data_IF_896834771067
#
_entry.id   IF_896834771067
#
_cell.length_a   1.000
_cell.length_b   1.000
_cell.length_c   1.000
_cell.angle_alpha   90.00
_cell.angle_beta   90.00
_cell.angle_gamma   90.00
#
_symmetry.space_group_name_H-M   'P 1'
#
loop_
_entity.id
_entity.type
_entity.pdbx_description
1 polymer ?
#
# COMPACT_ATOMS: atom_id res chain seq x y z
N UNK A 1 -18.68 -63.58 76.87
CA UNK A 1 -17.24 -63.50 76.36
C UNK A 1 -17.55 -63.38 74.67
N UNK A 2 -17.84 -62.56 73.89
CA UNK A 2 -17.95 -61.97 72.94
C UNK A 2 -16.49 -61.75 72.15
N UNK A 3 -16.31 -62.13 70.76
CA UNK A 3 -14.46 -62.01 70.42
C UNK A 3 -15.63 -61.34 69.21
N UNK A 4 -14.58 -60.20 69.23
CA UNK A 4 -14.89 -58.91 68.10
C UNK A 4 -13.72 -59.78 67.14
N UNK A 5 -14.12 -59.49 65.74
CA UNK A 5 -13.54 -59.67 64.95
C UNK A 5 -13.10 -58.49 63.96
N UNK A 6 -11.98 -58.25 63.74
CA UNK A 6 -11.60 -56.76 62.76
C UNK A 6 -11.79 -56.88 61.52
N UNK A 7 -12.23 -56.58 60.70
CA UNK A 7 -12.26 -56.51 59.42
C UNK A 7 -11.28 -55.28 58.80
N UNK A 8 -10.14 -55.37 58.22
CA UNK A 8 -9.54 -54.54 57.82
C UNK A 8 -9.69 -54.04 55.97
N UNK A 9 -10.54 -52.87 56.29
CA UNK A 9 -10.95 -52.84 54.69
C UNK A 9 -9.72 -52.12 53.87
N UNK A 10 -9.39 -52.71 52.86
CA UNK A 10 -8.24 -52.57 52.08
C UNK A 10 -9.00 -51.44 51.14
N UNK A 11 -8.75 -50.16 50.92
CA UNK A 11 -9.20 -49.28 50.23
C UNK A 11 -7.92 -49.65 49.20
N UNK A 12 -8.46 -49.74 47.33
CA UNK A 12 -7.85 -49.77 46.33
C UNK A 12 -8.56 -48.29 45.62
N UNK A 13 -6.64 -47.92 45.80
CA UNK A 13 -6.50 -46.29 44.94
C UNK A 13 -6.25 -47.10 43.58
N UNK A 14 -7.58 -46.75 42.50
CA UNK A 14 -7.79 -46.63 41.59
C UNK A 14 -6.72 -45.47 40.53
N UNK A 15 -5.57 -45.44 40.49
CA UNK A 15 -4.79 -44.54 39.86
C UNK A 15 -5.82 -44.41 38.23
N UNK A 16 -6.42 -43.36 38.14
CA UNK A 16 -6.88 -43.29 36.53
C UNK A 16 -5.80 -42.72 35.64
N UNK A 17 -5.30 -43.31 34.38
CA UNK A 17 -4.50 -42.92 33.59
C UNK A 17 -4.70 -41.47 33.09
N UNK A 18 -4.10 -40.07 33.84
CA UNK A 18 -3.96 -38.96 32.79
C UNK A 18 -3.73 -38.99 31.19
N UNK A 19 -4.65 -39.70 30.49
CA UNK A 19 -4.35 -39.43 28.81
C UNK A 19 -3.77 -38.16 28.66
N UNK A 20 -2.50 -37.83 28.74
CA UNK A 20 -1.78 -36.59 28.06
C UNK A 20 -2.96 -36.72 26.59
N UNK A 21 -3.56 -35.78 26.57
CA UNK A 21 -4.32 -35.45 25.10
C UNK A 21 -2.94 -34.11 24.12
N UNK A 22 -2.22 -35.22 23.75
CA UNK A 22 -1.27 -34.31 22.66
C UNK A 22 -2.19 -33.40 21.84
N UNK A 23 -2.52 -32.12 22.42
CA UNK A 23 -3.35 -31.45 21.59
C UNK A 23 -1.67 -30.94 20.41
N UNK A 24 -1.34 -31.90 19.69
CA UNK A 24 -1.27 -31.29 17.89
C UNK A 24 -1.35 -29.99 17.61
N UNK A 25 -0.68 -28.91 18.06
CA UNK A 25 -0.88 -27.67 17.17
C UNK A 25 -0.82 -27.90 15.85
N UNK A 26 -2.31 -28.22 15.26
CA UNK A 26 -2.23 -28.41 13.77
C UNK A 26 -1.60 -27.27 13.18
N UNK A 27 -0.06 -27.51 12.63
CA UNK A 27 0.87 -26.56 11.50
C UNK A 27 -0.39 -26.31 10.68
N UNK A 28 -1.25 -25.21 10.45
CA UNK A 28 -1.54 -24.44 9.55
C UNK A 28 -0.65 -24.37 8.58
N UNK A 29 -0.92 -24.75 7.54
CA UNK A 29 0.42 -25.40 6.13
C UNK A 29 -0.44 -24.56 4.74
N UNK A 30 0.25 -23.88 4.15
CA UNK A 30 -0.10 -23.67 2.89
C UNK A 30 0.02 -24.92 2.15
N UNK A 31 -1.28 -24.94 0.70
CA UNK A 31 -1.26 -26.37 0.45
C UNK A 31 -0.41 -26.67 -0.72
N UNK A 32 -0.86 -27.69 -0.64
CA UNK A 32 1.05 -28.55 -1.82
C UNK A 32 0.66 -28.11 -3.13
N UNK A 33 0.67 -27.08 -3.68
CA UNK A 33 0.53 -26.54 -4.55
C UNK A 33 1.22 -25.03 -5.19
N UNK A 34 1.30 -24.23 -5.96
CA UNK A 34 1.73 -23.32 -6.23
C UNK A 34 0.76 -22.25 -5.91
N UNK A 35 1.38 -21.34 -4.99
CA UNK A 35 0.65 -20.24 -4.70
C UNK A 35 0.52 -19.32 -5.66
N UNK A 36 -0.48 -18.44 -5.72
CA UNK A 36 -1.07 -17.50 -6.69
C UNK A 36 -0.84 -16.10 -6.18
N UNK A 37 0.16 -15.80 -6.58
CA UNK A 37 0.50 -14.18 -6.20
C UNK A 37 -0.69 -12.77 -7.19
N UNK A 38 -1.53 -12.81 -7.02
CA UNK A 38 -2.23 -12.07 -8.02
C UNK A 38 -1.93 -10.49 -7.87
N UNK A 39 -2.01 -9.95 -9.20
CA UNK A 39 -1.66 -7.93 -9.21
C UNK A 39 -2.48 -7.56 -10.20
N UNK A 40 -3.12 -6.51 -9.77
CA UNK A 40 -4.00 -6.01 -10.35
C UNK A 40 -3.66 -5.25 -11.56
N UNK A 41 -2.39 -4.85 -11.97
CA UNK A 41 -2.29 -3.97 -12.84
C UNK A 41 -1.32 -5.05 -14.11
N UNK A 42 -1.26 -4.66 -15.10
CA UNK A 42 -0.42 -4.83 -16.37
C UNK A 42 1.08 -5.60 -16.01
N UNK A 43 1.55 -6.78 -16.67
CA UNK A 43 3.18 -6.68 -16.11
C UNK A 43 4.18 -5.62 -16.86
N UNK A 44 5.11 -5.27 -15.95
CA UNK A 44 5.97 -4.24 -16.07
C UNK A 44 5.37 -3.07 -15.66
N UNK A 45 5.16 -3.01 -15.19
CA UNK A 45 4.31 -1.09 -13.95
C UNK A 45 4.69 -2.21 -12.30
N UNK A 46 4.98 -0.88 -11.83
CA UNK A 46 5.25 -0.55 -10.49
C UNK A 46 5.18 -2.31 -9.47
N UNK A 47 3.27 -1.88 -9.93
CA UNK A 47 3.11 -3.63 -8.50
C UNK A 47 3.24 -4.72 -9.38
N UNK A 48 3.92 -5.02 -10.51
CA UNK A 48 4.26 -6.39 -11.13
C UNK A 48 5.60 -6.61 -10.82
N UNK A 49 6.39 -5.01 -10.52
CA UNK A 49 8.42 -5.52 -10.35
C UNK A 49 8.42 -5.74 -9.12
N UNK A 50 7.32 -5.03 -8.05
CA UNK A 50 7.62 -5.36 -6.63
C UNK A 50 6.81 -6.87 -6.47
N UNK A 51 5.94 -7.64 -6.77
CA UNK A 51 5.63 -8.74 -7.07
C UNK A 51 6.26 -9.85 -7.10
N UNK A 52 7.28 -9.33 -8.43
CA UNK A 52 8.25 -9.93 -8.92
C UNK A 52 10.04 -10.40 -8.33
N UNK A 53 10.01 -9.12 -7.63
CA UNK A 53 10.74 -8.91 -6.43
C UNK A 53 10.81 -9.75 -5.28
N UNK A 54 9.05 -9.41 -4.76
CA UNK A 54 8.82 -10.66 -3.50
C UNK A 54 8.86 -12.08 -3.08
N UNK A 55 8.36 -11.98 -4.56
CA UNK A 55 7.82 -13.97 -4.75
C UNK A 55 8.20 -14.76 -4.67
N UNK A 56 10.08 -14.50 -5.05
CA UNK A 56 10.91 -15.76 -4.46
C UNK A 56 11.23 -16.24 -3.54
N UNK A 57 11.46 -15.02 -2.55
CA UNK A 57 12.19 -14.99 -1.37
C UNK A 57 10.90 -15.15 -0.41
N UNK A 58 9.22 -14.80 -0.47
CA UNK A 58 7.94 -15.79 0.11
C UNK A 58 8.44 -16.90 -0.50
N UNK A 59 8.06 -17.58 -1.56
CA UNK A 59 8.06 -18.53 -1.64
C UNK A 59 9.27 -19.49 -0.88
N UNK A 60 10.41 -19.19 -1.06
CA UNK A 60 11.78 -19.99 -0.12
C UNK A 60 11.10 -20.22 1.00
N UNK A 61 10.58 -18.80 1.79
CA UNK A 61 10.19 -18.85 3.54
C UNK A 61 9.33 -19.83 3.31
N UNK A 62 7.75 -20.33 2.62
CA UNK A 62 7.03 -21.19 2.74
C UNK A 62 7.23 -22.10 2.36
N UNK A 63 8.13 -22.32 1.60
CA UNK A 63 8.96 -23.76 1.04
C UNK A 63 7.86 -24.27 -0.24
N UNK A 64 6.97 -22.94 -0.79
CA UNK A 64 6.54 -23.34 -1.83
C UNK A 64 6.28 -22.41 -3.04
N UNK A 65 6.17 -22.77 -4.69
CA UNK A 65 6.46 -22.06 -5.65
C UNK A 65 5.36 -20.41 -5.19
N UNK A 66 5.51 -19.50 -5.32
CA UNK A 66 4.87 -18.66 -5.70
C UNK A 66 4.84 -18.00 -6.76
N UNK A 67 3.74 -17.83 -7.88
CA UNK A 67 3.56 -17.45 -9.10
C UNK A 67 2.96 -16.34 -9.30
N UNK A 68 3.20 -14.80 -10.00
CA UNK A 68 2.42 -13.80 -10.10
C UNK A 68 2.01 -14.05 -11.00
N UNK A 69 0.49 -13.60 -10.71
CA UNK A 69 -0.82 -13.74 -12.12
C UNK A 69 -0.89 -12.21 -11.98
N UNK A 70 -1.10 -11.96 -13.09
CA UNK A 70 -1.33 -10.23 -13.73
C UNK A 70 -3.33 -10.08 -13.82
N UNK A 71 -3.85 -9.49 -13.33
CA UNK A 71 -5.08 -9.49 -13.42
C UNK A 71 -5.60 -7.75 -13.54
N UNK A 72 -5.15 -7.22 -14.71
CA UNK A 72 -5.32 -5.81 -15.01
C UNK A 72 -6.85 -5.58 -15.32
N UNK A 73 -7.13 -3.86 -15.00
CA UNK A 73 -8.71 -3.34 -15.07
C UNK A 73 -8.72 -2.58 -14.01
N UNK A 74 -9.56 -1.73 -13.95
CA UNK A 74 -10.08 -0.64 -13.59
C UNK A 74 -9.52 -0.17 -12.23
N UNK A 75 -8.11 0.27 -12.15
CA UNK A 75 -7.47 -0.04 -11.29
C UNK A 75 -7.13 -0.60 -10.10
N UNK A 76 -6.96 -1.98 -10.90
CA UNK A 76 -7.03 -3.18 -9.71
C UNK A 76 -8.14 -3.84 -9.27
N UNK A 77 -9.55 -2.95 -9.21
CA UNK A 77 -10.66 -3.40 -9.04
C UNK A 77 -11.13 -5.19 -9.32
N UNK A 78 -10.93 -5.36 -10.53
CA UNK A 78 -11.13 -6.54 -11.20
C UNK A 78 -10.28 -7.59 -10.12
N UNK A 79 -9.13 -7.75 -10.29
CA UNK A 79 -8.30 -8.81 -9.47
C UNK A 79 -8.42 -8.58 -7.75
N UNK A 80 -8.70 -7.20 -7.06
CA UNK A 80 -9.44 -7.70 -5.98
C UNK A 80 -10.63 -8.58 -5.58
N UNK A 81 -11.87 -7.71 -6.37
CA UNK A 81 -13.01 -8.63 -6.39
C UNK A 81 -13.15 -9.89 -6.56
N UNK A 82 -11.61 -10.95 -7.66
CA UNK A 82 -11.41 -12.08 -7.98
C UNK A 82 -10.82 -12.60 -6.45
N UNK A 83 -10.07 -11.92 -5.62
CA UNK A 83 -9.31 -12.18 -4.92
C UNK A 83 -10.29 -12.41 -3.84
N UNK A 84 -11.02 -11.58 -3.24
CA UNK A 84 -12.33 -11.32 -2.18
C UNK A 84 -12.94 -13.19 -2.22
N UNK A 85 -13.36 -13.63 -3.53
CA UNK A 85 -14.15 -14.46 -3.11
C UNK A 85 -13.11 -15.51 -3.52
N UNK A 86 -11.97 -15.59 -3.11
CA UNK A 86 -10.89 -16.62 -3.55
C UNK A 86 -11.08 -17.53 -2.43
N UNK A 87 -10.38 -19.01 -2.13
CA UNK A 87 -10.37 -20.07 -1.02
C UNK A 87 -9.37 -19.12 0.17
N UNK A 88 -10.05 -19.43 1.09
CA UNK A 88 -8.86 -18.83 2.33
C UNK A 88 -8.25 -19.61 2.78
N UNK A 89 -7.36 -20.90 2.37
CA UNK A 89 -6.50 -21.83 2.24
C UNK A 89 -4.67 -20.88 2.25
N UNK A 90 -4.90 -19.82 1.64
CA UNK A 90 -3.78 -19.18 1.39
C UNK A 90 -2.71 -19.45 -0.05
N UNK A 91 -3.82 -20.02 -0.84
CA UNK A 91 -3.49 -20.53 -2.80
C UNK A 91 -3.38 -19.32 -2.92
N UNK A 92 -4.14 -18.10 -2.94
CA UNK A 92 -4.35 -17.08 -3.51
C UNK A 92 -4.10 -15.96 -2.45
N UNK A 93 -2.78 -14.93 -2.92
CA UNK A 93 -2.56 -14.19 -2.10
C UNK A 93 -2.34 -12.92 -3.11
N UNK A 94 -2.66 -11.29 -2.63
CA UNK A 94 -3.02 -10.42 -3.07
C UNK A 94 -1.94 -9.40 -3.13
N UNK A 95 -0.92 -8.73 -4.29
CA UNK A 95 -0.40 -7.39 -3.87
C UNK A 95 -1.00 -6.35 -4.38
N UNK A 96 -1.35 -5.66 -3.46
CA UNK A 96 -2.24 -4.83 -3.94
C UNK A 96 -1.53 -3.25 -3.95
N UNK A 97 -1.76 -1.92 -4.67
CA UNK A 97 -1.62 -0.76 -4.11
C UNK A 97 -2.98 -0.41 -3.14
N UNK A 98 -2.66 1.25 -2.80
CA UNK A 98 -3.56 2.01 -2.41
C UNK A 98 -4.80 2.28 -3.28
N UNK A 99 -4.17 2.75 -4.50
CA UNK A 99 -5.29 2.68 -6.06
C UNK A 99 -6.52 1.67 -5.90
N UNK A 100 -6.26 0.40 -5.65
CA UNK A 100 -7.69 -0.30 -5.29
C UNK A 100 -8.04 -0.83 -4.05
N UNK A 101 -7.21 -0.06 -2.64
CA UNK A 101 -7.20 -0.69 -1.60
C UNK A 101 -8.05 0.35 -0.78
N UNK A 102 -7.52 1.44 -1.19
CA UNK A 102 -8.53 2.85 -0.31
C UNK A 102 -8.72 3.85 -1.06
N UNK A 103 -8.39 4.11 -2.35
CA UNK A 103 -8.88 5.16 -3.22
C UNK A 103 -9.93 4.75 -4.01
N UNK A 104 -9.66 4.04 -4.82
CA UNK A 104 -11.16 3.55 -5.81
C UNK A 104 -12.33 3.33 -4.63
N UNK A 105 -12.09 2.34 -3.57
CA UNK A 105 -13.28 2.93 -2.91
C UNK A 105 -13.86 3.85 -2.12
N UNK A 106 -13.02 4.54 -2.12
CA UNK A 106 -13.20 6.01 -1.55
C UNK A 106 -14.01 7.02 -2.52
N UNK A 107 -13.62 6.71 -3.74
CA UNK A 107 -14.50 7.58 -5.18
C UNK A 107 -15.12 6.64 -5.14
N UNK A 108 -15.59 5.44 -5.71
CA UNK A 108 -16.90 4.58 -6.09
C UNK A 108 -17.66 3.66 -5.09
N UNK A 109 -18.96 4.14 -4.80
CA UNK A 109 -20.02 4.24 -3.97
C UNK A 109 -20.03 2.65 -4.59
N UNK A 110 -20.05 1.96 -5.34
CA UNK A 110 -20.61 0.59 -6.40
C UNK A 110 -19.51 -0.15 -5.95
N UNK A 111 -18.60 -0.23 -5.42
CA UNK A 111 -17.50 -1.40 -5.33
C UNK A 111 -18.01 -2.60 -5.01
N UNK A 112 -17.37 -3.51 -5.10
CA UNK A 112 -17.93 -5.22 -5.18
C UNK A 112 -17.35 -6.37 -4.32
N UNK A 113 -16.59 -5.14 -4.03
CA UNK A 113 -15.84 -5.48 -2.46
C UNK A 113 -15.31 -4.39 -1.47
N UNK A 114 -15.41 -4.86 -0.05
CA UNK A 114 -15.31 -3.89 0.88
C UNK A 114 -13.18 -4.42 1.33
N UNK A 115 -12.56 -3.86 1.40
CA UNK A 115 -10.93 -4.11 1.52
C UNK A 115 -11.57 -4.51 2.87
N UNK A 116 -12.12 -3.62 4.36
CA UNK A 116 -11.95 -4.01 5.44
C UNK A 116 -12.98 -5.44 6.08
N UNK A 117 -13.87 -5.81 5.22
CA UNK A 117 -14.38 -6.97 5.65
C UNK A 117 -14.38 -8.16 4.66
N UNK A 118 -13.65 -8.21 3.18
CA UNK A 118 -13.17 -9.27 2.52
C UNK A 118 -11.78 -9.81 2.41
N UNK A 119 -11.43 -9.11 3.16
CA UNK A 119 -10.01 -9.39 3.28
C UNK A 119 -9.08 -9.22 4.55
N UNK A 120 -8.10 -10.15 5.07
CA UNK A 120 -7.18 -10.04 5.61
C UNK A 120 -5.60 -9.16 5.33
N UNK A 121 -5.84 -8.16 6.11
CA UNK A 121 -3.83 -7.19 5.84
C UNK A 121 -3.19 -8.30 6.66
N UNK A 122 -2.28 -8.34 5.50
CA UNK A 122 -0.83 -9.18 5.72
C UNK A 122 0.26 -8.48 6.22
N UNK A 123 1.03 -7.66 5.65
CA UNK A 123 1.98 -6.86 5.88
C UNK A 123 1.71 -6.24 4.78
N UNK A 124 2.61 -4.56 4.92
CA UNK A 124 2.59 -3.43 4.41
C UNK A 124 4.18 -4.09 3.64
N UNK A 125 4.21 -3.66 2.18
CA UNK A 125 5.82 -3.96 1.92
C UNK A 125 6.51 -2.82 1.48
N UNK A 126 6.13 -1.92 0.94
CA UNK A 126 6.33 -0.69 0.61
C UNK A 126 6.09 0.47 0.25
N UNK A 127 6.37 1.76 0.06
CA UNK A 127 5.84 3.19 -0.28
C UNK A 127 6.48 3.78 -1.38
N UNK A 128 5.87 4.11 -2.39
CA UNK A 128 6.23 4.89 -3.56
C UNK A 128 6.17 5.98 -3.20
N UNK A 129 7.17 7.00 -2.91
CA UNK A 129 6.61 8.60 -3.07
C UNK A 129 6.65 9.44 -4.48
N UNK A 130 5.78 10.60 -4.18
CA UNK A 130 5.39 11.32 -5.61
C UNK A 130 6.41 12.21 -4.98
N UNK A 131 7.06 13.34 -6.08
CA UNK A 131 7.62 14.70 -6.11
C UNK A 131 6.53 15.54 -6.57
N UNK A 132 6.71 16.61 -5.62
CA UNK A 132 5.61 17.71 -6.29
C UNK A 132 6.83 19.01 -7.52
N UNK A 133 6.58 18.50 -8.13
CA UNK A 133 7.28 19.21 -9.37
C UNK A 133 6.72 20.44 -10.06
N UNK A 134 7.44 21.48 -10.94
CA UNK A 134 6.92 22.33 -10.96
C UNK A 134 7.96 23.21 -12.01
N UNK A 135 7.54 23.98 -13.26
CA UNK A 135 8.31 24.08 -14.79
C UNK A 135 9.39 25.35 -13.67
N UNK A 136 10.53 25.15 -13.86
CA UNK A 136 11.51 26.21 -13.83
C UNK A 136 11.47 27.83 -13.68
N UNK A 137 10.59 27.90 -14.87
CA UNK A 137 10.22 29.55 -14.62
C UNK A 137 9.16 29.74 -13.78
N UNK A 138 8.96 28.87 -12.78
CA UNK A 138 7.18 29.67 -11.94
C UNK A 138 8.41 30.19 -10.62
N UNK A 139 7.32 31.34 -10.75
CA UNK A 139 8.82 31.85 -9.35
C UNK A 139 8.23 31.70 -7.69
N UNK A 140 8.50 29.69 -7.22
CA UNK A 140 8.11 29.84 -6.64
C UNK A 140 9.25 28.41 -6.51
N UNK A 141 10.29 28.66 -5.27
CA UNK A 141 11.16 27.49 -5.12
C UNK A 141 11.11 26.69 -3.65
N UNK A 142 10.18 26.76 -3.20
CA UNK A 142 9.90 25.77 -2.12
C UNK A 142 7.86 25.74 -1.77
N UNK A 143 7.67 24.86 -1.23
CA UNK A 143 6.33 24.79 -1.06
C UNK A 143 5.85 25.50 -0.51
N UNK A 144 6.15 26.61 0.38
CA UNK A 144 5.32 28.13 0.94
C UNK A 144 5.09 28.26 0.18
N UNK A 145 6.21 29.11 -0.92
CA UNK A 145 6.26 30.08 -2.14
C UNK A 145 4.92 29.36 -3.41
N UNK A 146 4.76 28.52 -2.98
CA UNK A 146 3.88 27.74 -4.60
C UNK A 146 2.54 28.10 -3.75
N UNK A 147 2.17 27.94 -2.58
CA UNK A 147 0.89 28.16 -1.52
C UNK A 147 0.48 29.61 -1.98
N UNK A 148 1.43 30.28 -1.50
CA UNK A 148 1.77 32.02 -1.43
C UNK A 148 0.94 32.05 -3.14
N UNK A 149 2.02 31.41 -4.12
CA UNK A 149 1.08 32.26 -5.15
C UNK A 149 0.46 31.70 -6.28
N UNK A 150 -0.48 30.75 -5.39
CA UNK A 150 -1.58 30.04 -5.92
C UNK A 150 -2.93 30.48 -5.00
N UNK A 151 -2.52 31.05 -3.87
CA UNK A 151 -3.60 31.62 -3.10
C UNK A 151 -3.64 33.26 -3.95
N UNK A 152 -2.58 34.18 -4.03
CA UNK A 152 -2.47 35.45 -4.79
C UNK A 152 -3.09 35.55 -5.85
N UNK A 153 -3.09 34.18 -6.87
CA UNK A 153 -3.87 33.99 -7.83
C UNK A 153 -4.71 32.69 -8.46
N UNK A 154 -5.98 32.90 -7.66
CA UNK A 154 -6.61 31.79 -7.58
C UNK A 154 -7.18 31.27 -9.34
N UNK A 155 -7.25 30.29 -9.00
CA UNK A 155 -7.69 29.32 -10.56
C UNK A 155 -6.57 29.59 -12.12
N UNK A 156 -5.00 30.36 -11.63
CA UNK A 156 -4.20 30.57 -12.78
C UNK A 156 -3.23 29.82 -12.98
N UNK A 157 -2.99 29.19 -11.45
CA UNK A 157 -2.06 27.68 -11.64
C UNK A 157 -2.80 26.56 -12.19
N UNK A 158 -2.37 26.23 -13.19
CA UNK A 158 -2.79 24.41 -13.84
C UNK A 158 -1.54 23.35 -12.89
N UNK A 159 -2.14 22.70 -12.58
CA UNK A 159 -1.88 21.35 -11.93
C UNK A 159 -1.93 20.26 -13.02
N UNK A 160 -1.33 19.26 -13.19
CA UNK A 160 -1.83 18.38 -14.13
C UNK A 160 -1.53 17.03 -13.60
N UNK A 161 -2.26 15.74 -14.06
CA UNK A 161 -1.75 14.47 -13.66
C UNK A 161 -2.02 13.73 -14.44
N UNK A 162 -1.99 12.35 -13.77
CA UNK A 162 -1.91 11.21 -14.92
C UNK A 162 -3.31 10.57 -15.60
N UNK A 163 -4.17 11.06 -14.84
CA UNK A 163 -5.85 10.69 -14.82
C UNK A 163 -6.49 11.40 -13.66
N UNK A 164 -7.81 11.51 -14.12
CA UNK A 164 -8.75 11.79 -13.45
C UNK A 164 -9.15 11.00 -12.20
N UNK A 165 -8.96 11.15 -10.94
CA UNK A 165 -9.28 10.07 -10.09
C UNK A 165 -8.12 8.96 -9.70
N UNK A 166 -6.74 9.20 -10.48
CA UNK A 166 -5.77 8.48 -9.94
C UNK A 166 -5.04 9.15 -8.56
N UNK A 167 -4.04 8.81 -8.20
CA UNK A 167 -2.90 8.69 -7.16
C UNK A 167 -2.40 10.46 -7.32
N UNK A 168 -1.79 10.77 -8.59
CA UNK A 168 -1.60 11.96 -8.81
C UNK A 168 -2.63 12.83 -9.05
N UNK A 169 -3.82 12.76 -9.35
CA UNK A 169 -4.72 13.69 -9.28
C UNK A 169 -5.41 13.89 -8.08
N UNK A 170 -5.48 13.01 -6.79
CA UNK A 170 -5.70 12.81 -5.35
C UNK A 170 -4.24 13.84 -4.67
N UNK A 171 -3.18 13.63 -5.03
CA UNK A 171 -2.09 14.35 -4.33
C UNK A 171 -2.26 15.86 -4.91
N UNK A 172 -2.61 16.22 -5.69
CA UNK A 172 -3.05 17.42 -5.91
C UNK A 172 -4.38 17.77 -5.16
N UNK A 173 -5.43 17.65 -5.40
CA UNK A 173 -6.58 18.02 -4.78
C UNK A 173 -6.42 17.69 -2.84
N UNK A 174 -5.82 16.62 -2.03
CA UNK A 174 -4.96 17.02 -1.25
C UNK A 174 -4.00 18.20 -0.68
N UNK A 175 -3.22 18.26 -1.90
CA UNK A 175 -2.56 19.34 -1.98
C UNK A 175 -3.40 20.91 -1.68
N UNK A 176 -4.57 20.94 -2.85
CA UNK A 176 -5.10 22.00 -2.92
C UNK A 176 -6.15 22.27 -1.34
N UNK A 177 -6.86 21.01 -0.58
CA UNK A 177 -7.75 21.41 0.14
C UNK A 177 -6.93 21.82 1.30
N UNK A 178 -5.56 21.24 1.80
CA UNK A 178 -5.23 21.00 3.03
C UNK A 178 -4.00 22.99 2.93
N UNK A 179 -3.93 23.03 1.72
CA UNK A 179 -3.09 24.56 1.63
C UNK A 179 -3.79 25.34 1.06
N UNK A 180 -5.19 25.00 1.01
CA UNK A 180 -6.77 26.45 0.65
C UNK A 180 -5.79 26.80 -0.28
N UNK A 181 -5.47 26.33 -1.67
CA UNK A 181 -5.20 26.73 -2.84
C UNK A 181 -5.99 26.59 -3.62
N UNK A 182 -6.89 27.58 -4.85
CA UNK A 182 -6.96 27.52 -6.07
C UNK A 182 -5.97 26.99 -7.26
N UNK A 183 -5.90 25.93 -7.35
CA UNK A 183 -5.09 24.99 -8.62
C UNK A 183 -6.11 24.61 -9.79
N UNK A 184 -6.21 24.76 -11.05
CA UNK A 184 -7.23 24.31 -12.16
C UNK A 184 -6.09 22.75 -12.05
N UNK A 185 -7.09 22.07 -12.48
CA UNK A 185 -6.71 20.38 -12.79
C UNK A 185 -6.82 20.23 -13.96
N UNK A 186 -6.01 19.34 -14.48
CA UNK A 186 -5.78 19.47 -16.14
C UNK A 186 -4.98 18.19 -15.94
N UNK A 187 -5.91 16.86 -16.49
CA UNK A 187 -6.00 15.41 -16.61
C UNK A 187 -5.27 14.61 -17.77
N UNK A 188 -4.11 14.14 -17.67
CA UNK A 188 -3.53 13.70 -18.98
C UNK A 188 -3.59 11.83 -18.51
N UNK A 189 -3.57 11.21 -20.35
CA UNK A 189 -3.27 9.70 -20.25
C UNK A 189 -2.16 9.40 -19.67
N UNK A 190 -2.03 9.62 -18.64
CA UNK A 190 -0.66 9.12 -17.77
C UNK A 190 0.35 9.95 -17.66
N UNK A 191 1.56 9.89 -16.79
CA UNK A 191 2.39 10.56 -16.10
C UNK A 191 3.46 10.92 -17.59
N UNK A 192 3.68 10.40 -18.32
CA UNK A 192 4.72 10.55 -19.89
C UNK A 192 4.15 11.99 -19.91
N UNK A 193 2.80 12.50 -20.77
CA UNK A 193 2.70 12.99 -21.41
C UNK A 193 2.30 14.46 -20.47
N UNK A 194 2.26 14.26 -19.25
CA UNK A 194 2.42 15.24 -17.90
C UNK A 194 3.43 15.85 -17.66
N UNK A 195 4.11 14.76 -17.72
CA UNK A 195 5.62 15.27 -17.61
C UNK A 195 6.18 16.31 -18.48
N UNK A 196 5.68 15.34 -19.91
CA UNK A 196 6.27 16.30 -20.80
C UNK A 196 5.91 17.47 -20.97
N UNK A 197 4.53 18.02 -20.68
CA UNK A 197 3.65 19.31 -20.93
C UNK A 197 4.10 20.50 -19.57
N UNK A 198 4.73 19.81 -18.75
CA UNK A 198 5.12 20.46 -17.57
C UNK A 198 6.49 21.09 -18.05
N UNK A 199 7.80 20.15 -18.31
CA UNK A 199 8.93 20.46 -19.37
C UNK A 199 8.80 21.65 -20.08
N UNK A 200 8.02 21.72 -21.09
CA UNK A 200 7.40 22.60 -22.33
C UNK A 200 6.65 23.69 -21.12
N UNK A 201 6.04 23.92 -20.19
CA UNK A 201 5.81 25.06 -19.75
C UNK A 201 4.27 25.44 -19.41
N UNK A 202 3.88 24.08 -20.61
CA UNK A 202 2.23 24.27 -20.80
C UNK A 202 1.60 23.89 -19.62
N UNK A 203 1.80 23.50 -18.48
CA UNK A 203 1.38 23.52 -17.12
C UNK A 203 2.33 23.91 -15.81
N UNK A 204 2.26 23.86 -14.84
CA UNK A 204 2.66 24.64 -13.61
C UNK A 204 2.99 23.85 -12.79
N UNK A 205 2.15 22.75 -12.40
CA UNK A 205 2.95 21.82 -11.27
C UNK A 205 2.33 20.31 -11.57
N UNK A 206 3.10 19.40 -11.25
CA UNK A 206 2.77 17.86 -11.19
C UNK A 206 3.05 17.39 -10.01
N UNK A 207 2.52 15.91 -9.87
CA UNK A 207 2.47 14.63 -9.08
C UNK A 207 3.35 13.91 -9.60
N UNK A 208 4.46 13.80 -9.70
CA UNK A 208 5.24 12.93 -10.95
C UNK A 208 5.90 11.50 -9.63
N UNK A 209 6.03 10.74 -10.09
CA UNK A 209 6.27 9.12 -9.17
C UNK A 209 7.85 9.48 -9.47
N UNK A 210 8.60 9.11 -7.94
CA UNK A 210 10.08 9.73 -7.48
C UNK A 210 10.69 9.25 -8.57
N UNK A 211 10.90 7.62 -8.68
CA UNK A 211 11.51 6.94 -10.02
C UNK A 211 11.58 7.85 -11.58
N UNK A 212 10.63 8.32 -11.54
CA UNK A 212 10.50 9.09 -12.67
C UNK A 212 10.50 10.56 -13.35
N UNK A 213 10.03 11.39 -12.02
CA UNK A 213 10.64 12.64 -12.06
C UNK A 213 12.05 12.79 -11.38
N UNK A 214 12.46 12.33 -10.64
CA UNK A 214 13.82 12.95 -9.78
C UNK A 214 15.30 12.88 -11.48
N UNK A 215 14.89 11.84 -11.88
CA UNK A 215 16.23 11.97 -13.68
C UNK A 215 16.19 13.38 -14.15
N UNK A 216 14.88 13.84 -14.14
CA UNK A 216 14.58 15.08 -14.87
C UNK A 216 14.70 15.96 -13.62
N UNK A 217 15.02 15.99 -12.22
CA UNK A 217 15.10 17.26 -11.70
C UNK A 217 16.67 17.63 -11.59
N UNK A 218 17.12 16.27 -11.61
CA UNK A 218 18.70 15.93 -11.54
C UNK A 218 18.80 16.79 -12.64
N UNK A 219 18.58 16.43 -14.24
CA UNK A 219 19.13 17.41 -15.18
C UNK A 219 18.55 18.51 -15.59
N UNK A 220 17.91 19.08 -14.51
CA UNK A 220 17.45 20.72 -14.14
C UNK A 220 16.37 20.94 -14.71
N UNK A 221 15.63 19.53 -15.69
CA UNK A 221 14.83 20.22 -16.59
C UNK A 221 13.40 21.12 -15.67
N UNK A 222 13.37 20.15 -14.49
CA UNK A 222 11.79 20.82 -13.29
C UNK A 222 12.52 20.84 -12.26
N UNK A 223 11.62 21.72 -11.59
CA UNK A 223 12.28 21.80 -9.82
C UNK A 223 11.23 21.29 -8.74
N UNK A 224 12.12 20.29 -8.09
CA UNK A 224 11.77 19.82 -7.26
C UNK A 224 11.17 20.39 -6.30
N UNK A 225 9.99 20.44 -5.26
CA UNK A 225 9.81 21.67 -4.21
C UNK A 225 9.17 20.61 -3.13
N UNK A 226 8.86 19.28 -3.09
CA UNK A 226 8.94 18.18 -1.88
C UNK A 226 8.57 16.86 -2.48
N UNK A 227 8.40 16.26 -1.35
CA UNK A 227 8.37 14.74 -1.41
C UNK A 227 6.85 14.09 -1.16
N UNK A 228 6.05 13.66 -1.30
CA UNK A 228 4.76 13.26 -1.01
C UNK A 228 4.77 12.47 0.64
N UNK A 229 5.49 11.99 0.91
CA UNK A 229 5.89 10.79 1.66
C UNK A 229 5.78 11.61 3.20
N UNK A 230 5.64 11.03 4.36
CA UNK A 230 5.75 11.58 5.55
C UNK A 230 6.98 11.66 5.80
N UNK A 231 8.41 10.79 5.31
CA UNK A 231 9.98 10.80 5.89
C UNK A 231 10.07 10.67 4.45
N UNK A 232 11.31 11.19 4.39
CA UNK A 232 12.07 11.43 3.10
C UNK A 232 12.52 10.12 2.21
N UNK A 233 12.24 9.76 1.11
CA UNK A 233 12.99 8.56 0.77
C UNK A 233 14.44 8.64 0.39
N UNK A 234 15.10 7.13 0.74
CA UNK A 234 16.47 7.00 0.65
C UNK A 234 16.63 7.41 -0.78
N UNK A 235 16.14 7.37 -1.95
CA UNK A 235 16.46 7.71 -3.05
C UNK A 235 16.43 9.35 -3.38
N UNK A 236 15.94 9.94 -2.59
CA UNK A 236 15.89 11.54 -2.62
C UNK A 236 16.08 11.96 -1.19
N UNK A 237 17.36 12.00 -0.38
CA UNK A 237 17.53 12.36 1.09
C UNK A 237 17.59 13.75 0.68
N UNK A 238 17.73 14.56 0.04
CA UNK A 238 18.33 16.43 -0.02
C UNK A 238 16.69 16.93 0.07
N UNK A 239 15.78 16.23 -0.61
CA UNK A 239 14.89 16.99 -1.44
C UNK A 239 13.75 16.85 0.05
N UNK A 240 13.32 18.07 0.54
CA UNK A 240 12.09 17.65 2.01
C UNK A 240 10.75 17.27 1.42
N UNK A 241 10.01 16.64 2.32
CA UNK A 241 8.49 16.35 2.11
C UNK A 241 7.73 17.39 2.21
N UNK A 242 6.79 17.48 1.42
CA UNK A 242 5.29 18.80 1.72
C UNK A 242 5.19 18.84 3.02
N UNK A 243 5.38 17.76 3.71
CA UNK A 243 4.64 17.76 5.65
C UNK A 243 5.96 18.60 6.37
N UNK A 244 7.07 18.54 6.06
CA UNK A 244 8.39 19.27 6.25
C UNK A 244 7.99 20.78 6.13
N UNK A 245 7.88 21.19 4.59
CA UNK A 245 7.76 21.99 4.08
C UNK A 245 6.50 23.19 4.85
N UNK A 246 5.89 23.01 5.46
CA UNK A 246 4.50 23.65 5.83
C UNK A 246 3.34 23.09 5.46
N UNK A 247 3.30 22.05 5.01
CA UNK A 247 1.54 21.35 5.11
C UNK A 247 1.62 19.92 6.18
N UNK A 248 2.11 20.01 7.49
CA UNK A 248 1.76 18.61 8.10
C UNK A 248 0.87 17.85 8.30
N UNK A 249 1.47 16.76 8.16
CA UNK A 249 0.32 15.39 7.93
C UNK A 249 -0.22 15.44 6.93
N UNK A 250 0.61 16.30 5.59
CA UNK A 250 0.66 15.63 4.39
C UNK A 250 1.05 14.48 3.70
N UNK A 251 0.35 13.30 3.06
CA UNK A 251 0.62 12.22 2.56
C UNK A 251 -0.06 11.92 1.40
N UNK A 252 0.56 11.66 0.46
CA UNK A 252 -0.24 11.25 -1.18
C UNK A 252 0.67 9.97 -1.88
N UNK A 253 1.59 9.31 -1.07
CA UNK A 253 2.07 8.31 -1.38
C UNK A 253 1.84 7.35 -1.87
N UNK A 254 2.07 6.21 -3.00
CA UNK A 254 1.64 4.77 -3.25
C UNK A 254 2.21 3.59 -2.36
N UNK A 255 1.16 3.55 -1.35
CA UNK A 255 1.51 1.99 -0.65
C UNK A 255 1.05 1.14 -1.53
N UNK A 256 2.01 -0.08 -0.87
CA UNK A 256 1.62 -1.51 -1.41
C UNK A 256 1.70 -2.28 -0.39
N UNK A 257 0.84 -3.10 -0.78
CA UNK A 257 0.71 -4.17 0.90
C UNK A 257 0.36 -5.85 0.34
N UNK A 258 0.32 -6.64 0.73
CA UNK A 258 -0.28 -8.32 0.71
C UNK A 258 -1.17 -8.16 1.53
N UNK A 259 -2.21 -8.77 0.99
CA UNK A 259 -3.58 -9.66 1.44
C UNK A 259 -4.01 -10.74 1.04
N UNK A 260 -5.11 -11.34 2.38
CA UNK A 260 -5.27 -12.56 2.18
C UNK A 260 -6.80 -12.23 1.94
N UNK A 261 -7.54 -13.02 1.53
CA UNK A 261 -9.37 -13.18 2.04
C UNK A 261 -9.64 -13.50 2.75
N UNK A 262 -10.65 -12.57 3.15
CA UNK A 262 -11.22 -12.56 4.68
C UNK A 262 -11.81 -13.85 5.19
N UNK A 263 -11.99 -14.67 6.22
CA UNK A 263 -11.55 -15.94 6.76
C UNK A 263 -10.22 -16.67 6.80
N UNK A 264 -9.25 -16.05 6.20
CA UNK A 264 -7.82 -16.64 6.17
C UNK A 264 -7.80 -17.03 7.87
N UNK A 265 -6.86 -18.30 8.19
CA UNK A 265 -7.02 -18.48 9.88
C UNK A 265 -5.67 -17.63 10.50
N UNK A 266 -5.91 -16.73 11.42
CA UNK A 266 -5.08 -15.99 12.06
C UNK A 266 -3.49 -16.88 11.88
N UNK A 267 -3.41 -17.81 12.08
CA UNK A 267 -1.79 -18.81 12.02
C UNK A 267 -1.40 -18.62 10.65
N UNK A 268 -1.94 -18.83 9.20
CA UNK A 268 -1.90 -18.38 7.97
C UNK A 268 -1.54 -16.85 7.94
N UNK A 269 -2.49 -16.14 8.19
CA UNK A 269 -2.25 -14.70 8.15
C UNK A 269 -1.10 -14.05 8.78
N UNK A 270 -0.25 -14.90 10.06
CA UNK A 270 0.70 -15.08 10.66
C UNK A 270 2.18 -15.22 9.96
N UNK A 271 2.12 -16.67 9.70
CA UNK A 271 3.06 -17.06 8.78
C UNK A 271 3.11 -16.65 7.36
N UNK A 272 2.51 -16.27 7.02
CA UNK A 272 2.57 -15.25 5.41
C UNK A 272 3.22 -14.23 6.55
N UNK A 273 3.03 -13.14 7.06
CA UNK A 273 3.47 -11.84 7.38
C UNK A 273 4.83 -12.38 7.53
N UNK A 274 5.27 -13.14 8.27
CA UNK A 274 6.80 -13.49 8.78
C UNK A 274 7.54 -14.04 7.23
N UNK A 275 6.68 -14.49 6.35
CA UNK A 275 7.65 -14.52 5.10
C UNK A 275 7.84 -13.49 4.33
N UNK A 276 6.82 -12.77 4.36
CA UNK A 276 7.02 -11.42 3.73
C UNK A 276 7.85 -10.22 4.17
N UNK A 277 7.92 -10.10 5.76
CA UNK A 277 8.84 -9.33 6.46
C UNK A 277 10.06 -9.52 6.71
N UNK A 278 10.37 -10.68 6.79
CA UNK A 278 11.65 -11.30 6.36
C UNK A 278 12.02 -11.20 4.84
N UNK A 279 11.43 -11.30 4.23
CA UNK A 279 12.12 -11.25 2.37
C UNK A 279 11.77 -9.18 2.13
N UNK A 280 11.35 -8.22 3.18
CA UNK A 280 11.18 -7.16 2.42
C UNK A 280 12.43 -6.87 3.14
N UNK A 281 13.18 -7.30 4.18
CA UNK A 281 13.68 -6.93 5.12
C UNK A 281 15.60 -7.24 4.56
N UNK A 282 15.54 -8.15 3.47
CA UNK A 282 16.42 -8.73 2.85
C UNK A 282 16.97 -7.45 2.23
N UNK A 283 18.72 -7.38 2.34
CA UNK A 283 19.20 -6.26 1.31
C UNK A 283 19.14 -6.38 -0.05
N UNK A 284 18.97 -7.24 -0.36
CA UNK A 284 19.03 -7.49 -1.59
C UNK A 284 17.35 -6.96 -2.39
N UNK A 285 16.34 -7.20 -1.78
CA UNK A 285 15.15 -6.88 -1.79
C UNK A 285 15.04 -5.19 -1.31
N UNK A 286 15.43 -5.26 -0.42
CA UNK A 286 15.49 -3.62 0.02
C UNK A 286 16.22 -2.63 -0.85
N UNK A 287 17.28 -3.13 -1.30
CA UNK A 287 18.11 -2.39 -3.13
C UNK A 287 17.00 -2.10 -4.16
N UNK A 288 16.54 -3.44 -4.56
CA UNK A 288 16.02 -3.34 -5.66
C UNK A 288 14.48 -2.74 -5.66
N UNK A 289 13.66 -2.33 -4.46
CA UNK A 289 12.84 -1.54 -3.84
C UNK A 289 13.61 -0.06 -4.07
N UNK A 290 14.68 0.66 -3.48
CA UNK A 290 15.35 1.79 -3.91
C UNK A 290 15.35 2.01 -4.99
N UNK A 291 15.98 1.06 -5.87
CA UNK A 291 16.11 1.09 -7.53
C UNK A 291 14.75 1.51 -8.12
N UNK A 292 13.47 0.55 -7.56
CA UNK A 292 12.69 1.28 -8.41
C UNK A 292 11.42 2.26 -7.84
N UNK A 293 13.10 3.19 -6.71
CA UNK A 293 11.96 4.35 -5.83
C UNK A 293 11.15 3.97 -5.15
N UNK A 294 10.98 2.88 -4.87
CA UNK A 294 9.88 2.24 -3.41
C UNK A 294 10.74 2.22 -1.98
N UNK A 295 10.33 3.03 -1.16
CA UNK A 295 11.00 2.52 0.01
C UNK A 295 10.22 1.27 0.86
N UNK A 296 11.21 0.54 1.27
CA UNK A 296 10.37 -0.65 2.22
C UNK A 296 9.66 -0.46 3.31
N UNK A 297 8.46 -1.19 3.58
CA UNK A 297 7.39 -0.59 4.49
C UNK A 297 7.77 -1.57 5.48
N UNK A 298 7.36 -2.03 6.49
CA UNK A 298 7.29 -2.91 7.65
C UNK A 298 5.96 -2.49 8.53
N UNK A 299 5.45 -3.58 9.38
CA UNK A 299 4.80 -3.45 10.36
C UNK A 299 3.92 -5.07 10.64
N UNK A 300 3.08 -5.01 11.54
CA UNK A 300 2.28 -6.45 12.09
C UNK A 300 1.23 -6.17 11.20
N UNK A 301 0.16 -7.20 11.00
CA UNK A 301 -0.59 -6.75 10.44
C UNK A 301 -2.18 -6.11 11.02
N UNK A 302 -2.50 -6.18 12.43
CA UNK A 302 -3.25 -5.28 13.07
C UNK A 302 -2.37 -3.28 12.83
N UNK A 303 -1.41 -3.08 12.62
CA UNK A 303 -0.99 -1.87 12.35
C UNK A 303 -1.17 -1.72 11.07
N UNK A 304 -0.93 -2.62 9.99
CA UNK A 304 -0.92 -2.27 8.73
C UNK A 304 -2.70 -2.35 8.51
N UNK A 305 -3.65 -2.81 9.17
CA UNK A 305 -5.05 -3.22 8.93
C UNK A 305 -5.49 -1.78 9.58
N UNK A 306 -5.27 -1.38 10.40
CA UNK A 306 -5.24 0.14 11.54
C UNK A 306 -5.05 1.24 9.51
N UNK A 307 -3.77 1.34 9.07
CA UNK A 307 -3.18 2.17 8.18
C UNK A 307 -4.00 2.43 6.86
N UNK A 308 -4.34 0.74 6.70
CA UNK A 308 -5.48 0.75 5.31
C UNK A 308 -7.37 1.12 6.02
N UNK A 309 -7.34 1.36 6.99
CA UNK A 309 -8.53 2.15 7.07
C UNK A 309 -8.42 3.40 7.73
N UNK A 310 -7.35 3.72 8.00
CA UNK A 310 -7.35 5.22 8.09
C UNK A 310 -6.71 6.12 6.88
N UNK A 311 -6.01 5.09 5.89
CA UNK A 311 -6.21 5.90 4.32
C UNK A 311 -7.57 5.56 3.91
N UNK A 312 -8.03 5.21 3.91
CA UNK A 312 -9.41 5.12 3.49
C UNK A 312 -10.41 5.80 3.75
N UNK A 313 -10.36 6.35 5.16
CA UNK A 313 -11.19 7.30 5.73
C UNK A 313 -10.78 8.62 5.39
N UNK A 314 -9.21 9.28 5.24
CA UNK A 314 -8.47 9.98 4.31
C UNK A 314 -9.01 10.43 3.29
N UNK A 315 -9.07 9.62 2.17
CA UNK A 315 -9.23 9.55 0.51
C UNK A 315 -10.78 10.01 0.65
N UNK A 316 -11.64 9.15 1.52
CA UNK A 316 -12.93 9.14 1.43
C UNK A 316 -13.26 10.40 1.89
N UNK A 317 -13.08 11.31 2.84
CA UNK A 317 -13.23 13.15 3.63
C UNK A 317 -12.66 13.84 2.44
N UNK A 318 -11.42 12.89 1.38
CA UNK A 318 -11.00 14.37 0.60
C UNK A 318 -12.07 14.05 -0.74
N UNK A 319 -12.43 13.13 -1.35
CA UNK A 319 -13.49 12.82 -2.32
C UNK A 319 -14.80 13.71 -1.88
N UNK A 320 -15.36 13.69 -0.88
CA UNK A 320 -16.28 14.29 -0.38
C UNK A 320 -16.25 16.05 -0.43
N UNK A 321 -15.00 16.63 0.07
CA UNK A 321 -14.87 17.69 0.13
C UNK A 321 -14.66 18.39 -1.42
N UNK A 322 -14.15 17.53 -2.40
CA UNK A 322 -13.35 17.87 -3.43
C UNK A 322 -14.54 17.85 -4.61
N UNK A 323 -15.92 17.09 -4.12
CA UNK A 323 -16.63 16.43 -5.34
C UNK A 323 -16.24 15.64 -5.73
N UNK A 324 -15.00 14.63 -5.66
CA UNK A 324 -14.15 13.66 -7.03
C UNK A 324 -15.34 12.17 -6.58
N UNK A 325 -15.57 11.94 -7.65
CA UNK A 325 -16.20 10.65 -7.94
C UNK A 325 -15.58 9.39 -8.93
N UNK A 326 -15.56 8.44 -8.77
CA UNK A 326 -14.87 7.44 -10.11
C UNK A 326 -15.75 7.85 -11.23
N UNK A 327 -15.05 8.00 -12.28
CA UNK A 327 -15.54 8.24 -13.53
C UNK A 327 -16.47 6.88 -14.32
#
# INVERSE_FOLDING_TARGET
MIKLRRRAALSGLAALPLAHANVRAQTVDFPDRPLRLVVGFPPGGPNDLLARIVAPGIGERLKRSVVVENRAGANGEIAAASVAKSPTDGSVIMLASNGSTTIAPALNPNMTYDIRTDFAAVAPIGINPMLLVVRNDLPAKNVAELLALARAQPGKLNGASAGAGGATHLALELFKSMGKADIVHVPYKGGGPAMADLMAGLVDIYFGGLSTALPHVKAGKMRALGQTSLARSAAAPDIATIAESGLPGYEAAISYGIFLPAGASPALVERLHAAVDATVRSPDVAQKFTDLGADPQFGTPKEFAGYVADDLAKWARLAKQAGLKSE
#
